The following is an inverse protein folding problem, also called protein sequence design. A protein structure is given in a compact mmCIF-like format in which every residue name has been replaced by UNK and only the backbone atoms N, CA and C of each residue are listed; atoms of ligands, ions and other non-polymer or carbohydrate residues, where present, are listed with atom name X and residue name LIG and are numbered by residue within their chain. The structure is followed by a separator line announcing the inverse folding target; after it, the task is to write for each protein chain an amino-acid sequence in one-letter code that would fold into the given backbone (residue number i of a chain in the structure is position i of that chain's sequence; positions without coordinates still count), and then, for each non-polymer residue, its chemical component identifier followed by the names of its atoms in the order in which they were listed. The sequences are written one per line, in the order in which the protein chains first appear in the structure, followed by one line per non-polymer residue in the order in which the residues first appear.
data_IF_326224687619
#
_entry.id   IF_326224687619
#
_cell.length_a   1.000
_cell.length_b   1.000
_cell.length_c   1.000
_cell.angle_alpha   90.00
_cell.angle_beta   90.00
_cell.angle_gamma   90.00
#
_symmetry.space_group_name_H-M   'P 1'
#
loop_
_entity.id
_entity.type
_entity.pdbx_description
1 polymer ?
#
# COMPACT_ATOMS: atom_id res chain seq x y z
N UNK A 1 -16.99 6.92 1.68
CA UNK A 1 -15.47 6.38 0.96
C UNK A 1 -15.32 5.33 0.52
N UNK A 2 -15.00 5.05 -0.79
CA UNK A 2 -14.73 3.57 -1.96
C UNK A 2 -14.11 2.80 -1.04
N UNK A 3 -14.23 1.55 -0.54
CA UNK A 3 -13.02 0.52 -0.09
C UNK A 3 -12.62 0.66 -0.94
N UNK A 4 -10.47 0.42 -0.62
CA UNK A 4 -9.56 -0.16 -1.79
C UNK A 4 -9.16 -0.97 -1.16
N UNK A 5 -9.12 -2.42 -1.87
CA UNK A 5 -8.37 -3.32 -1.36
C UNK A 5 -6.78 -3.19 -2.11
N UNK A 6 -6.27 -3.34 -3.00
CA UNK A 6 -5.19 -3.34 -3.72
C UNK A 6 -5.02 -1.77 -4.01
N UNK A 7 -3.53 -1.30 -3.03
CA UNK A 7 -3.48 0.53 -2.61
C UNK A 7 -3.02 0.66 -4.07
N UNK A 8 -1.92 -0.01 -4.86
CA UNK A 8 -1.37 0.40 -5.78
C UNK A 8 -1.77 0.64 -6.98
N UNK A 9 -3.19 -0.36 -7.28
CA UNK A 9 -4.09 -0.06 -8.36
C UNK A 9 -5.02 1.11 -8.01
N UNK A 10 -5.23 1.79 -6.60
CA UNK A 10 -5.79 2.87 -6.70
C UNK A 10 -5.53 4.11 -7.09
N UNK A 11 -4.09 4.23 -6.93
CA UNK A 11 -3.62 5.39 -6.96
C UNK A 11 -3.58 6.40 -7.88
N UNK A 12 -3.83 5.82 -9.22
CA UNK A 12 -3.98 6.48 -10.59
C UNK A 12 -6.20 6.94 -9.74
N UNK A 13 -6.81 6.77 -9.38
CA UNK A 13 -7.94 7.51 -8.99
C UNK A 13 -7.84 8.16 -7.66
N UNK A 14 -7.05 7.76 -7.03
CA UNK A 14 -6.72 9.02 -5.81
C UNK A 14 -6.08 10.38 -6.35
N UNK A 15 -5.29 10.35 -7.75
CA UNK A 15 -4.32 11.50 -7.98
C UNK A 15 -5.56 12.33 -8.29
N UNK A 16 -6.51 11.78 -8.90
CA UNK A 16 -7.84 12.68 -9.42
C UNK A 16 -8.51 12.93 -8.69
N UNK A 17 -9.01 12.57 -7.51
CA UNK A 17 -9.52 12.68 -6.69
C UNK A 17 -9.07 13.30 -5.53
N UNK A 18 -7.57 13.29 -5.38
CA UNK A 18 -7.11 14.62 -4.11
C UNK A 18 -5.79 14.67 -5.10
N UNK A 19 -5.37 15.55 -5.76
CA UNK A 19 -4.22 16.18 -6.81
C UNK A 19 -2.98 16.61 -5.50
N UNK A 20 -3.33 17.34 -4.79
CA UNK A 20 -2.24 17.38 -3.73
C UNK A 20 -2.04 16.32 -2.53
N UNK A 21 -2.68 15.26 -2.59
CA UNK A 21 -2.52 13.81 -1.70
C UNK A 21 -1.24 13.78 -1.89
N UNK A 22 0.11 13.21 -0.49
CA UNK A 22 0.99 12.88 -1.04
C UNK A 22 1.56 12.21 -1.71
N UNK A 23 0.92 10.76 -1.85
CA UNK A 23 1.23 9.76 -3.39
C UNK A 23 1.00 10.53 -4.46
N UNK A 24 -0.54 10.96 -4.49
CA UNK A 24 -0.92 11.16 -5.95
C UNK A 24 0.50 12.43 -6.10
N UNK A 25 1.52 13.47 -5.26
CA UNK A 25 2.49 14.26 -5.50
C UNK A 25 4.01 13.23 -5.69
N UNK A 26 3.52 12.36 -5.18
CA UNK A 26 4.95 11.53 -5.88
C UNK A 26 4.72 10.60 -6.85
N UNK A 27 3.87 10.26 -7.01
CA UNK A 27 3.38 9.47 -8.48
C UNK A 27 3.27 7.98 -8.32
N UNK A 28 2.32 7.56 -9.23
CA UNK A 28 2.44 6.05 -8.87
C UNK A 28 3.19 5.14 -9.09
N UNK A 29 4.12 5.19 -9.75
CA UNK A 29 4.79 4.48 -10.40
C UNK A 29 5.77 4.43 -9.22
N UNK A 30 6.50 5.66 -8.46
CA UNK A 30 7.72 6.34 -7.76
C UNK A 30 7.13 4.99 -6.36
N UNK A 31 5.56 5.46 -6.07
CA UNK A 31 5.28 4.93 -4.68
C UNK A 31 5.27 3.20 -5.33
N UNK A 32 5.00 2.77 -6.12
CA UNK A 32 5.58 1.50 -6.55
C UNK A 32 6.52 0.97 -6.31
N UNK A 33 7.70 1.67 -6.81
CA UNK A 33 9.31 1.22 -6.54
C UNK A 33 9.46 1.40 -5.38
N UNK A 34 9.16 2.31 -4.67
CA UNK A 34 9.53 2.39 -3.44
C UNK A 34 8.99 1.61 -2.47
N UNK A 35 7.83 1.16 -2.74
CA UNK A 35 7.25 -0.33 -1.70
C UNK A 35 7.97 -1.39 -2.45
N UNK A 36 8.17 -1.68 -3.05
CA UNK A 36 8.92 -2.75 -3.15
C UNK A 36 10.34 -2.89 -3.04
N UNK A 37 11.14 -1.45 -2.82
CA UNK A 37 12.44 -1.57 -2.61
C UNK A 37 12.59 -1.50 -1.01
N UNK A 38 11.29 -1.18 -0.13
CA UNK A 38 11.10 -0.85 1.25
C UNK A 38 11.12 -2.55 1.65
N UNK A 39 10.26 -3.23 1.12
CA UNK A 39 9.98 -4.74 1.42
C UNK A 39 11.93 -5.42 1.18
N UNK A 40 12.12 -5.21 0.06
CA UNK A 40 13.20 -5.90 -0.15
C UNK A 40 14.77 -5.35 0.87
N UNK A 41 14.62 -3.81 1.41
CA UNK A 41 15.35 -3.64 2.92
C UNK A 41 15.41 -4.07 3.80
N UNK A 42 14.14 -3.85 4.02
CA UNK A 42 13.52 -4.96 5.32
C UNK A 42 14.03 -6.60 5.32
N UNK A 43 13.90 -7.17 4.01
CA UNK A 43 14.40 -8.37 4.29
C UNK A 43 15.99 -8.64 4.29
N UNK A 44 16.79 -7.82 3.18
CA UNK A 44 18.30 -7.39 3.65
C UNK A 44 18.83 -7.18 5.23
N UNK A 45 17.76 -6.81 6.25
CA UNK A 45 17.49 -6.61 7.50
C UNK A 45 17.39 -7.96 8.92
N UNK A 46 17.35 -8.86 7.57
CA UNK A 46 16.61 -10.39 8.68
C UNK A 46 15.01 -10.27 8.53
N UNK A 47 14.28 -9.04 8.26
CA UNK A 47 12.71 -9.01 8.77
C UNK A 47 12.29 -9.75 7.46
N UNK A 48 11.68 -11.13 7.73
CA UNK A 48 10.85 -11.72 6.93
C UNK A 48 9.39 -11.13 6.85
N UNK A 49 8.79 -9.97 6.18
CA UNK A 49 7.09 -9.94 6.06
C UNK A 49 6.69 -11.26 5.38
N UNK A 50 5.66 -11.44 5.81
CA UNK A 50 4.01 -11.90 5.10
C UNK A 50 3.03 -10.90 4.11
N UNK A 51 3.01 -11.60 3.44
CA UNK A 51 2.50 -10.50 2.05
C UNK A 51 3.04 -9.61 1.30
N UNK A 52 2.28 -8.58 0.52
CA UNK A 52 2.86 -7.84 0.02
C UNK A 52 2.24 -6.57 -0.44
N UNK A 53 3.09 -5.15 -1.04
CA UNK A 53 2.30 -4.25 -1.42
C UNK A 53 1.14 -3.67 -2.04
N UNK A 54 1.07 -4.78 -2.91
CA UNK A 54 0.23 -4.80 -4.34
C UNK A 54 -1.58 -4.83 -2.86
N UNK A 55 -1.67 -5.44 -1.93
CA UNK A 55 -2.68 -5.98 -1.50
C UNK A 55 -2.84 -5.12 -0.04
N UNK A 56 -4.36 -4.88 0.89
CA UNK A 56 -3.99 -4.58 1.84
C UNK A 56 -3.25 -5.53 3.02
N UNK A 57 -3.10 -5.10 4.32
CA UNK A 57 -2.63 -5.75 5.33
C UNK A 57 -3.94 -6.25 5.84
N UNK A 58 -4.84 -7.04 6.36
CA UNK A 58 -6.22 -7.02 6.97
C UNK A 58 -5.65 -7.72 8.48
N UNK A 59 -6.64 -6.85 9.03
CA UNK A 59 -5.94 -7.23 10.92
C UNK A 59 -7.27 -7.92 11.22
N UNK A 60 -7.33 -8.69 12.11
CA UNK A 60 -8.34 -9.99 12.74
C UNK A 60 -8.71 -8.45 13.69
N UNK A 61 -9.85 -8.41 13.64
CA UNK A 61 -10.95 -7.59 15.10
C UNK A 61 -11.17 -8.59 16.01
N UNK A 62 -11.27 -7.84 17.20
CA UNK A 62 -11.74 -8.44 18.68
C UNK A 62 -13.47 -9.38 18.22
N UNK A 63 -14.25 -8.86 16.99
CA UNK A 63 -15.31 -9.66 17.04
C UNK A 63 -15.04 -10.77 15.46
N UNK A 64 -13.84 -11.13 15.59
CA UNK A 64 -13.35 -12.21 14.59
C UNK A 64 -13.31 -11.99 13.07
N UNK A 65 -13.63 -11.08 12.52
CA UNK A 65 -13.91 -10.39 10.83
C UNK A 65 -12.19 -9.75 11.25
N UNK A 66 -12.24 -9.85 9.33
CA UNK A 66 -11.05 -9.54 9.17
C UNK A 66 -10.60 -7.88 8.45
N UNK A 67 -10.23 -7.13 8.60
CA UNK A 67 -10.41 -5.59 8.27
C UNK A 67 -9.12 -4.77 7.84
#
# INVERSE_FOLDING_TARGET
GTPVEMPLAALPQLAQQAPQHPYSLIGPGRVAALSAAAQRLLERCGLHLQGEGANNHLRITPLGTRR
#
